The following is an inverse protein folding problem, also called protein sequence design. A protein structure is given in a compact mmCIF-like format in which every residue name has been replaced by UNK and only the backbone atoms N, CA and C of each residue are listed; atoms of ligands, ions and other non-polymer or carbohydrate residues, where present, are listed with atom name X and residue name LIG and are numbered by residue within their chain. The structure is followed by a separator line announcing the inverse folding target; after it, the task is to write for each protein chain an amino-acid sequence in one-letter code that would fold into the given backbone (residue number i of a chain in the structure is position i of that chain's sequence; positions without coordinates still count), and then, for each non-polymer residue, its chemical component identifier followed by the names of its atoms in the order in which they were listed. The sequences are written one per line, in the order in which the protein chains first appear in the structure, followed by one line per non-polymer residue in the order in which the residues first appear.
data_IF_137811198048
#
_entry.id   IF_137811198048
#
_cell.length_a   1.000
_cell.length_b   1.000
_cell.length_c   1.000
_cell.angle_alpha   90.00
_cell.angle_beta   90.00
_cell.angle_gamma   90.00
#
_symmetry.space_group_name_H-M   'P 1'
#
loop_
_entity.id
_entity.type
_entity.pdbx_description
1 polymer ?
#
# COMPACT_ATOMS: atom_id res chain seq x y z
N UNK A 1 -25.78 -0.33 73.67
CA UNK A 1 -24.55 -0.82 73.87
C UNK A 1 -24.44 -0.97 72.02
N UNK A 2 -24.11 0.52 71.71
CA UNK A 2 -24.43 0.08 69.22
C UNK A 2 -23.23 -0.44 68.59
N UNK A 3 -22.87 -1.31 68.31
CA UNK A 3 -22.01 -2.02 67.17
C UNK A 3 -22.00 -1.00 65.55
N UNK A 4 -21.40 -0.76 65.57
CA UNK A 4 -21.47 0.22 64.13
C UNK A 4 -20.42 -0.72 63.75
N UNK A 5 -21.25 -1.18 62.92
CA UNK A 5 -20.74 -2.23 61.49
C UNK A 5 -20.33 -1.06 59.95
N UNK A 6 -19.37 -0.39 60.34
CA UNK A 6 -18.82 0.26 58.53
C UNK A 6 -18.57 -0.72 57.92
N UNK A 7 -19.76 -0.98 57.08
CA UNK A 7 -19.55 -1.63 55.60
C UNK A 7 -18.74 -0.83 54.69
N UNK A 8 -17.55 -1.22 54.52
CA UNK A 8 -16.90 -0.38 53.11
C UNK A 8 -17.13 -1.48 52.10
N UNK A 9 -18.15 -1.02 51.27
CA UNK A 9 -18.47 -1.04 49.82
C UNK A 9 -16.80 -0.86 48.73
N UNK A 10 -15.94 -1.54 49.01
CA UNK A 10 -15.18 -1.20 47.61
C UNK A 10 -15.74 -1.59 46.48
N UNK A 11 -15.86 -0.16 45.82
CA UNK A 11 -16.40 -0.74 44.11
C UNK A 11 -15.08 -1.01 43.50
N UNK A 12 -14.62 -2.32 43.30
CA UNK A 12 -13.76 -2.62 41.84
C UNK A 12 -14.24 -2.43 41.01
N UNK A 13 -13.57 -1.30 40.24
CA UNK A 13 -13.43 -0.89 39.01
C UNK A 13 -12.84 -1.61 37.88
N UNK A 14 -13.87 -2.98 37.07
CA UNK A 14 -13.13 -3.24 36.41
C UNK A 14 -12.78 -2.69 34.97
N UNK A 15 -11.76 -2.22 35.17
CA UNK A 15 -11.65 -1.68 33.44
C UNK A 15 -11.56 -2.99 32.95
N UNK A 16 -12.29 -3.20 31.59
CA UNK A 16 -12.36 -3.76 30.37
C UNK A 16 -11.36 -3.26 29.50
N UNK A 17 -10.25 -3.56 29.40
CA UNK A 17 -9.93 -3.28 28.26
C UNK A 17 -9.71 -4.20 27.32
N UNK A 18 -10.22 -3.42 26.64
CA UNK A 18 -11.06 -4.12 25.00
C UNK A 18 -9.92 -4.45 24.44
N UNK A 19 -9.23 -5.25 24.04
CA UNK A 19 -8.12 -6.12 23.28
C UNK A 19 -9.02 -6.33 21.98
N UNK A 20 -8.90 -4.48 20.97
CA UNK A 20 -9.59 -4.97 19.71
C UNK A 20 -8.89 -5.86 18.98
N UNK A 21 -9.01 -7.37 18.70
CA UNK A 21 -8.40 -8.26 18.29
C UNK A 21 -8.61 -7.92 16.61
N UNK A 22 -8.20 -7.26 15.70
CA UNK A 22 -7.96 -6.85 14.38
C UNK A 22 -7.75 -8.33 13.72
N UNK A 23 -8.55 -8.30 13.13
CA UNK A 23 -8.34 -10.41 12.39
C UNK A 23 -7.64 -9.62 11.19
N UNK A 24 -7.16 -8.97 10.91
CA UNK A 24 -6.14 -8.78 9.94
C UNK A 24 -4.65 -9.02 9.72
N UNK A 25 -4.07 -9.06 8.50
CA UNK A 25 -2.75 -9.30 8.90
C UNK A 25 -2.48 -7.68 8.88
N UNK A 26 -1.66 -7.58 9.90
CA UNK A 26 -0.53 -6.18 9.79
C UNK A 26 0.11 -5.15 8.56
N UNK A 27 -0.80 -4.33 8.63
CA UNK A 27 -0.30 -3.85 7.02
C UNK A 27 -0.15 -2.29 7.61
N UNK A 28 1.14 -1.95 6.86
CA UNK A 28 1.85 -0.28 6.63
C UNK A 28 0.89 0.48 5.11
N UNK A 29 0.22 1.27 5.88
CA UNK A 29 -0.54 2.39 4.61
C UNK A 29 1.02 2.98 3.71
N UNK A 30 0.88 2.62 2.31
CA UNK A 30 2.15 3.08 1.70
C UNK A 30 1.49 3.83 0.31
N UNK A 31 2.29 4.92 0.20
CA UNK A 31 1.90 6.06 -0.99
C UNK A 31 3.35 6.42 -1.33
N UNK A 32 3.41 6.69 -2.74
CA UNK A 32 4.69 7.59 -2.76
C UNK A 32 4.35 8.05 -4.70
N UNK A 33 5.68 8.46 -5.28
CA UNK A 33 5.63 9.27 -6.60
C UNK A 33 6.39 7.87 -7.41
N UNK A 34 6.04 8.12 -8.65
CA UNK A 34 6.51 7.29 -9.55
C UNK A 34 7.27 8.28 -10.75
N UNK A 35 8.93 8.69 -11.13
CA UNK A 35 9.18 9.41 -12.29
C UNK A 35 9.99 8.39 -13.17
N UNK A 36 9.68 8.70 -14.51
CA UNK A 36 10.25 8.49 -15.57
C UNK A 36 11.70 9.40 -16.08
N UNK A 37 12.21 9.31 -16.09
CA UNK A 37 13.54 10.61 -16.79
C UNK A 37 13.40 12.11 -16.17
N UNK A 38 13.11 11.77 -14.88
CA UNK A 38 12.48 12.73 -13.91
C UNK A 38 10.85 13.37 -14.27
N UNK A 39 9.90 12.98 -15.07
CA UNK A 39 8.83 13.07 -15.54
C UNK A 39 7.85 11.90 -14.70
N UNK A 40 6.79 12.72 -13.99
CA UNK A 40 5.92 11.99 -13.75
C UNK A 40 5.26 10.71 -14.61
N UNK A 41 5.04 9.54 -14.07
CA UNK A 41 4.58 8.21 -14.76
C UNK A 41 3.54 8.40 -14.71
N UNK A 42 2.84 8.25 -15.82
CA UNK A 42 1.21 7.85 -15.18
C UNK A 42 1.06 6.69 -16.11
N UNK A 43 0.02 5.80 -15.24
CA UNK A 43 -1.30 4.23 -15.46
C UNK A 43 0.41 3.94 -15.48
N UNK A 44 1.13 3.60 -14.66
CA UNK A 44 2.20 2.77 -14.48
C UNK A 44 1.13 1.62 -13.22
N UNK A 45 1.75 0.27 -13.16
CA UNK A 45 1.46 -0.59 -12.48
C UNK A 45 2.31 -0.73 -11.39
N UNK A 46 2.28 -0.50 -10.28
CA UNK A 46 2.75 -0.71 -9.22
C UNK A 46 2.80 -2.28 -8.47
N UNK A 47 3.74 -3.20 -8.18
CA UNK A 47 3.39 -4.51 -7.24
C UNK A 47 4.64 -4.42 -6.63
N UNK A 48 4.18 -4.35 -4.89
CA UNK A 48 4.96 -4.81 -3.80
C UNK A 48 4.44 -6.47 -3.54
N UNK A 49 5.97 -6.86 -3.66
CA UNK A 49 5.53 -8.62 -3.53
C UNK A 49 6.33 -8.88 -2.06
N UNK A 50 5.76 -9.40 -1.12
CA UNK A 50 6.63 -9.77 0.21
C UNK A 50 7.89 -11.12 -0.25
N UNK A 51 8.53 -11.46 0.81
CA UNK A 51 8.59 -12.80 1.04
C UNK A 51 7.85 -13.83 0.74
N UNK A 52 6.94 -13.56 1.62
CA UNK A 52 5.77 -14.50 2.12
C UNK A 52 4.39 -13.85 1.91
N UNK A 53 3.27 -13.99 1.50
CA UNK A 53 2.14 -13.66 1.27
C UNK A 53 1.65 -12.95 0.18
N UNK A 54 0.44 -12.26 0.47
CA UNK A 54 -0.22 -11.26 -0.72
C UNK A 54 0.68 -10.40 -0.79
N UNK A 55 0.63 -10.04 -2.55
CA UNK A 55 0.76 -8.89 -2.82
C UNK A 55 0.13 -7.98 -2.91
N UNK A 56 0.94 -6.34 -2.54
CA UNK A 56 -0.32 -5.81 -2.76
C UNK A 56 -0.08 -4.39 -4.31
N UNK A 57 -0.93 -3.89 -4.76
CA UNK A 57 -0.60 -3.31 -6.10
C UNK A 57 -1.48 -1.86 -5.72
N UNK A 58 -0.77 -1.00 -7.27
CA UNK A 58 -1.84 0.29 -7.65
C UNK A 58 -1.23 0.63 -8.44
N UNK A 59 -2.05 1.47 -9.35
CA UNK A 59 -2.03 2.07 -10.43
C UNK A 59 -1.65 3.64 -10.13
N UNK A 60 -0.54 4.24 -10.92
CA UNK A 60 -0.36 5.98 -11.04
C UNK A 60 -1.50 6.34 -11.68
N UNK A 61 -1.37 7.82 -10.81
CA UNK A 61 -2.18 8.75 -11.45
C UNK A 61 -1.66 9.62 -12.35
N UNK A 62 -1.80 10.60 -13.19
CA UNK A 62 -1.33 11.70 -13.88
C UNK A 62 -0.29 12.46 -13.23
N UNK A 63 0.10 12.57 -11.91
CA UNK A 63 1.25 13.00 -11.25
C UNK A 63 2.38 11.90 -10.48
N UNK A 64 1.68 11.17 -11.34
CA UNK A 64 2.64 9.86 -10.90
C UNK A 64 2.16 9.15 -9.29
N UNK A 65 1.95 9.31 -8.95
CA UNK A 65 1.32 8.90 -7.51
C UNK A 65 0.24 8.17 -7.44
N UNK A 66 1.26 7.12 -6.14
CA UNK A 66 0.17 6.02 -5.96
C UNK A 66 -0.19 5.98 -4.40
N UNK A 67 -1.29 5.04 -4.38
CA UNK A 67 -1.24 4.27 -3.13
C UNK A 67 -1.87 2.83 -3.48
N UNK A 68 -1.05 2.21 -2.00
CA UNK A 68 -1.14 0.47 -2.62
C UNK A 68 -2.78 -0.10 -2.38
N UNK A 69 -2.95 -1.12 -2.49
CA UNK A 69 -4.44 -1.51 -2.12
C UNK A 69 -3.40 -3.22 -1.61
N UNK A 70 -4.37 -3.54 -0.77
CA UNK A 70 -3.38 -4.70 -0.55
C UNK A 70 -4.99 -6.18 -0.73
N UNK A 71 -6.02 -5.17 -0.81
CA UNK A 71 -7.52 -5.55 -1.11
C UNK A 71 -8.36 -5.07 -1.86
N UNK A 72 -9.30 -5.04 -1.68
CA UNK A 72 -10.18 -4.18 -2.43
C UNK A 72 -10.91 -3.39 -1.25
N UNK A 73 -11.01 -3.61 0.02
CA UNK A 73 -11.53 -3.37 0.95
C UNK A 73 -10.33 -2.83 2.18
N UNK A 74 -9.19 -2.85 1.66
CA UNK A 74 -8.00 -2.69 2.26
C UNK A 74 -6.45 -2.20 1.81
N UNK A 75 -6.35 -0.93 1.81
CA UNK A 75 -5.12 0.11 1.86
C UNK A 75 -4.08 -0.80 2.37
N UNK A 76 -2.61 -0.62 1.25
CA UNK A 76 -1.35 -0.76 2.43
C UNK A 76 -0.61 -1.83 1.81
N UNK A 77 0.26 -2.44 2.75
CA UNK A 77 0.96 -3.62 2.21
C UNK A 77 1.42 -4.51 3.74
N UNK A 78 1.78 -5.51 3.80
CA UNK A 78 2.25 -6.60 4.57
C UNK A 78 3.62 -5.38 5.35
N UNK A 79 3.61 -5.59 6.35
CA UNK A 79 4.80 -4.90 6.91
C UNK A 79 5.99 -5.92 6.71
N UNK A 80 7.27 -5.35 6.36
CA UNK A 80 8.16 -6.32 5.84
C UNK A 80 8.90 -5.71 4.67
N UNK A 81 9.85 -6.42 4.45
CA UNK A 81 10.66 -6.52 2.91
C UNK A 81 9.58 -7.06 1.50
N UNK A 82 9.66 -5.85 0.87
CA UNK A 82 8.97 -6.46 -0.31
C UNK A 82 9.93 -6.41 -1.65
N UNK A 83 10.15 -7.42 -2.80
CA UNK A 83 10.26 -6.95 -4.07
C UNK A 83 9.41 -6.03 -4.77
N UNK A 84 9.54 -5.04 -5.52
CA UNK A 84 8.72 -3.85 -6.03
C UNK A 84 8.97 -4.20 -7.73
N UNK A 85 7.83 -4.45 -8.25
CA UNK A 85 7.76 -4.60 -9.86
C UNK A 85 7.25 -3.53 -10.05
N UNK A 86 7.80 -2.48 -11.10
CA UNK A 86 6.97 -1.34 -11.90
C UNK A 86 6.70 -1.53 -13.38
N UNK A 87 5.59 -1.74 -13.79
CA UNK A 87 5.30 -1.97 -15.56
C UNK A 87 4.47 -0.50 -15.89
N UNK A 88 4.89 -0.34 -16.80
CA UNK A 88 4.35 0.39 -18.12
C UNK A 88 3.62 0.55 -18.89
N UNK A 89 3.41 -0.81 -19.44
CA UNK A 89 2.66 -1.33 -20.53
C UNK A 89 1.24 -1.33 -19.70
N UNK A 90 0.29 -0.87 -20.57
CA UNK A 90 -1.47 -0.59 -20.61
C UNK A 90 -2.19 -1.24 -21.48
N UNK A 91 -2.81 -1.64 -21.81
CA UNK A 91 -4.34 -1.70 -22.31
C UNK A 91 -4.79 -0.86 -22.48
N UNK A 92 -5.76 -0.62 -24.05
CA UNK A 92 -6.37 0.53 -24.02
C UNK A 92 -7.99 0.28 -23.09
N UNK A 93 -8.28 1.40 -22.74
CA UNK A 93 -9.53 1.47 -21.68
C UNK A 93 -10.61 2.45 -22.05
N UNK A 94 -11.91 2.53 -21.80
CA UNK A 94 -12.76 3.96 -21.72
C UNK A 94 -13.05 4.23 -23.29
N UNK A 95 -13.51 4.97 -23.77
CA UNK A 95 -14.31 5.08 -24.57
C UNK A 95 -15.59 4.82 -24.71
N UNK A 96 -16.39 4.45 -24.07
CA UNK A 96 -17.37 4.34 -23.95
C UNK A 96 -18.38 5.12 -23.52
N UNK A 97 -19.68 5.88 -23.58
CA UNK A 97 -19.97 6.84 -23.27
C UNK A 97 -19.19 8.32 -23.09
N UNK A 98 -19.83 8.22 -21.75
CA UNK A 98 -19.23 9.98 -21.92
C UNK A 98 -17.20 10.11 -20.94
N UNK A 99 -16.84 8.50 -20.83
CA UNK A 99 -15.33 7.97 -20.38
C UNK A 99 -14.43 8.31 -21.00
N UNK A 100 -13.42 9.20 -21.04
CA UNK A 100 -11.93 9.44 -21.96
C UNK A 100 -11.56 8.17 -22.07
N UNK A 101 -10.97 8.02 -23.22
CA UNK A 101 -10.15 7.07 -23.98
C UNK A 101 -8.90 6.90 -23.37
N UNK A 102 -8.29 6.07 -22.92
CA UNK A 102 -6.94 5.74 -22.26
C UNK A 102 -6.28 4.72 -23.37
N UNK A 103 -5.50 5.13 -24.58
CA UNK A 103 -4.57 4.51 -25.43
C UNK A 103 -3.80 3.40 -24.42
N UNK A 104 -4.05 1.99 -25.66
CA UNK A 104 -2.70 1.24 -24.89
C UNK A 104 -1.52 1.75 -25.16
N UNK A 105 -0.31 1.32 -24.23
CA UNK A 105 0.85 1.79 -24.72
C UNK A 105 2.11 0.57 -24.54
N UNK A 106 2.93 0.14 -24.99
CA UNK A 106 3.82 -0.73 -24.93
C UNK A 106 4.38 -0.47 -23.81
N UNK A 107 5.46 -2.10 -23.14
CA UNK A 107 5.89 -1.20 -21.93
C UNK A 107 7.58 -0.50 -22.85
N UNK A 108 7.43 0.36 -21.85
CA UNK A 108 9.21 1.44 -22.26
C UNK A 108 9.82 1.81 -20.96
N UNK A 109 9.57 0.47 -19.50
CA UNK A 109 10.57 0.38 -18.93
C UNK A 109 11.63 -0.49 -19.04
N UNK A 110 12.96 -0.39 -18.66
CA UNK A 110 13.48 -1.68 -18.63
C UNK A 110 13.47 -3.01 -17.68
N UNK A 111 13.76 -3.94 -18.09
CA UNK A 111 13.21 -5.50 -17.42
C UNK A 111 13.88 -4.99 -15.92
N UNK A 112 14.67 -4.81 -15.47
CA UNK A 112 15.44 -4.35 -14.22
C UNK A 112 14.22 -3.49 -13.72
N UNK A 113 13.10 -2.94 -13.71
CA UNK A 113 11.88 -2.81 -13.07
C UNK A 113 10.75 -3.37 -12.88
N UNK A 114 10.97 -4.41 -13.60
CA UNK A 114 9.41 -5.68 -13.67
C UNK A 114 9.94 -7.28 -13.71
N UNK A 115 10.29 -7.55 -15.11
CA UNK A 115 11.00 -9.16 -15.16
C UNK A 115 11.87 -9.01 -14.34
N UNK A 116 12.83 -8.63 -14.33
CA UNK A 116 14.20 -9.08 -13.26
C UNK A 116 14.39 -7.90 -12.32
N UNK A 117 13.39 -7.31 -11.76
CA UNK A 117 13.63 -5.93 -10.76
C UNK A 117 14.67 -6.46 -9.63
N UNK A 118 15.30 -5.15 -9.40
CA UNK A 118 16.23 -4.99 -8.74
C UNK A 118 15.82 -4.32 -7.39
N UNK A 119 14.44 -3.46 -7.50
CA UNK A 119 13.76 -2.51 -6.75
C UNK A 119 13.27 -3.40 -5.24
N UNK A 120 13.64 -2.96 -4.34
CA UNK A 120 13.45 -3.48 -3.00
C UNK A 120 12.90 -2.39 -2.49
N UNK A 121 11.77 -2.48 -1.27
CA UNK A 121 11.50 -1.70 -0.46
C UNK A 121 11.06 -2.60 1.14
N UNK A 122 10.95 -1.36 1.98
CA UNK A 122 10.09 -1.55 3.61
C UNK A 122 9.60 -1.26 3.84
N UNK A 123 8.38 -1.93 3.97
CA UNK A 123 6.97 -1.22 4.76
C UNK A 123 7.41 -1.80 6.30
N UNK A 124 6.73 0.08 6.62
CA UNK A 124 6.54 -0.34 8.53
C UNK A 124 5.44 -0.52 8.58
N UNK A 125 4.99 0.09 9.78
CA UNK A 125 3.83 -0.30 10.63
C UNK A 125 3.18 1.29 10.67
N UNK A 126 2.46 1.86 10.24
CA UNK A 126 1.91 3.43 10.43
C UNK A 126 1.44 3.24 8.71
N UNK A 127 2.37 5.01 8.21
CA UNK A 127 2.44 5.48 7.06
C UNK A 127 3.99 5.33 6.55
N UNK A 128 3.93 5.10 5.10
CA UNK A 128 5.32 4.56 4.74
C UNK A 128 4.95 5.62 3.22
N UNK A 129 6.23 6.97 3.12
CA UNK A 129 5.83 7.54 1.55
C UNK A 129 7.40 6.64 0.71
N UNK A 130 7.18 6.09 -0.05
CA UNK A 130 8.28 5.24 -1.01
C UNK A 130 8.15 5.76 -2.37
N UNK A 131 9.25 6.58 -2.95
CA UNK A 131 9.36 6.81 -3.77
C UNK A 131 10.34 6.31 -5.19
N UNK A 132 9.73 6.14 -6.48
CA UNK A 132 10.60 5.56 -7.06
C UNK A 132 11.11 6.47 -8.60
N UNK A 133 12.36 6.96 -8.90
CA UNK A 133 13.03 7.66 -9.59
C UNK A 133 13.33 6.47 -10.70
N UNK A 134 12.73 6.25 -11.59
CA UNK A 134 13.33 5.37 -12.47
C UNK A 134 13.98 6.13 -13.81
N UNK A 135 14.62 5.31 -14.46
CA UNK A 135 15.24 5.71 -15.78
C UNK A 135 15.37 4.90 -16.98
N UNK A 136 14.80 5.62 -18.29
CA UNK A 136 14.90 4.91 -19.22
C UNK A 136 15.96 4.13 -19.95
N UNK A 137 17.30 3.86 -19.38
CA UNK A 137 18.03 3.18 -19.63
C UNK A 137 18.78 2.20 -18.83
N UNK A 138 18.72 1.34 -19.29
CA UNK A 138 18.85 0.12 -19.07
C UNK A 138 20.31 -0.07 -18.17
#
# INVERSE_FOLDING_TARGET
MLNRFCLVVACALFGMLGCSNSSGPDLGYVEGVVTLDGKPLDGAAIQFEPAGGRASSAITDAQGHYVLDFSATSQGALIGKHVVRIQSARTASGGEGDAPLVKARPEILPAKYHARSELTAEVEGGSNTIDFDLTSKS
#
